data_IF_065732114964
#
_entry.id   IF_065732114964
#
_cell.length_a   1.000
_cell.length_b   1.000
_cell.length_c   1.000
_cell.angle_alpha   90.00
_cell.angle_beta   90.00
_cell.angle_gamma   90.00
#
_symmetry.space_group_name_H-M   'P 1'
#
loop_
_entity.id
_entity.type
_entity.pdbx_description
1 polymer ?
#
# COMPACT_ATOMS: atom_id res chain seq x y z
N UNK A 1 13.10 7.36 -16.41
CA UNK A 1 13.14 6.59 -15.40
C UNK A 1 12.43 5.66 -14.62
N UNK A 2 12.06 4.23 -14.95
CA UNK A 2 11.15 3.48 -14.05
C UNK A 2 11.75 3.30 -12.60
N UNK A 3 11.06 3.47 -11.56
CA UNK A 3 11.67 3.01 -10.28
C UNK A 3 10.52 1.88 -10.02
N UNK A 4 11.50 1.24 -9.04
CA UNK A 4 10.51 0.17 -8.52
C UNK A 4 10.70 -0.26 -6.96
N UNK A 5 10.37 -0.54 -6.08
CA UNK A 5 10.55 -0.68 -4.68
C UNK A 5 10.05 -2.05 -3.83
N UNK A 6 11.25 -2.64 -3.31
CA UNK A 6 10.44 -4.02 -2.50
C UNK A 6 9.68 -4.00 -1.66
N UNK A 7 9.38 -2.53 -1.03
CA UNK A 7 8.67 -2.29 0.47
C UNK A 7 7.33 -2.64 0.43
N UNK A 8 6.33 -2.96 -0.94
CA UNK A 8 5.08 -3.36 -1.07
C UNK A 8 5.37 -5.04 -1.29
N UNK A 9 5.06 -5.47 -2.77
CA UNK A 9 4.74 -6.79 -2.46
C UNK A 9 5.82 -7.62 -2.52
N UNK A 10 6.94 -7.56 -2.01
CA UNK A 10 8.31 -7.72 -1.85
C UNK A 10 8.09 -8.22 0.04
N UNK A 11 7.43 -7.66 0.24
CA UNK A 11 7.85 -7.46 1.83
C UNK A 11 8.98 -6.86 2.69
N UNK A 12 9.86 -5.74 1.83
CA UNK A 12 10.96 -6.06 2.14
C UNK A 12 10.73 -3.97 3.20
N UNK A 13 9.99 -3.83 3.37
CA UNK A 13 9.89 -2.09 3.60
C UNK A 13 10.27 -1.79 4.48
N UNK A 14 11.01 -2.59 5.92
CA UNK A 14 11.65 -2.35 6.89
C UNK A 14 13.33 -2.41 6.28
N UNK A 15 13.39 -2.75 4.98
CA UNK A 15 15.01 -2.98 4.52
C UNK A 15 15.67 -1.76 3.87
N UNK A 16 14.61 -0.83 3.38
CA UNK A 16 15.12 0.60 2.50
C UNK A 16 15.34 0.56 1.15
N UNK A 17 14.84 -0.30 0.68
CA UNK A 17 15.53 -0.71 -0.36
C UNK A 17 14.75 -0.78 -1.79
N UNK A 18 15.17 -0.22 -2.92
CA UNK A 18 14.59 -0.10 -4.16
C UNK A 18 15.74 -0.18 -5.44
N UNK A 19 14.97 0.11 -6.40
CA UNK A 19 16.17 0.28 -7.68
C UNK A 19 15.46 0.40 -8.73
N UNK A 20 16.20 1.47 -9.83
CA UNK A 20 15.82 2.06 -11.11
C UNK A 20 16.04 1.40 -12.30
N UNK A 21 15.58 1.37 -13.08
CA UNK A 21 16.20 1.27 -14.71
C UNK A 21 16.23 2.49 -15.44
N UNK A 22 17.19 2.83 -16.12
CA UNK A 22 17.55 4.49 -16.55
C UNK A 22 18.44 3.59 -17.78
N UNK A 23 18.81 5.05 -18.53
CA UNK A 23 19.50 5.12 -19.61
C UNK A 23 21.40 5.36 -19.12
N UNK A 24 22.19 4.83 -19.50
CA UNK A 24 23.59 4.89 -18.45
C UNK A 24 23.89 6.43 -18.00
N UNK A 25 23.58 7.11 -19.13
CA UNK A 25 23.95 8.57 -18.53
C UNK A 25 23.14 8.90 -17.71
N UNK A 26 22.27 8.94 -17.17
CA UNK A 26 21.31 9.34 -16.07
C UNK A 26 21.26 8.17 -15.02
N UNK A 27 21.95 6.58 -14.82
CA UNK A 27 22.41 5.92 -14.01
C UNK A 27 23.77 6.71 -13.38
N UNK A 28 24.47 7.31 -14.08
CA UNK A 28 25.81 7.92 -13.84
C UNK A 28 25.71 8.83 -12.88
N UNK A 29 24.95 10.13 -13.36
CA UNK A 29 24.13 11.46 -12.64
C UNK A 29 23.79 10.93 -11.19
N UNK A 30 22.79 9.72 -11.13
CA UNK A 30 22.54 9.93 -9.64
C UNK A 30 23.79 9.11 -9.01
N UNK A 31 24.47 7.83 -9.41
CA UNK A 31 26.27 8.08 -8.72
C UNK A 31 26.99 8.67 -8.32
N UNK A 32 26.90 9.72 -8.94
CA UNK A 32 27.92 11.15 -8.36
C UNK A 32 27.14 11.55 -7.17
N UNK A 33 25.33 11.72 -7.24
CA UNK A 33 24.79 12.59 -6.34
C UNK A 33 24.42 11.15 -4.88
N UNK A 34 24.32 9.98 -5.21
CA UNK A 34 24.04 9.33 -4.26
C UNK A 34 24.84 8.96 -2.66
N UNK A 35 24.45 8.73 -1.89
CA UNK A 35 24.39 8.74 -0.61
C UNK A 35 25.47 7.38 -0.51
N UNK A 36 27.20 7.38 -0.13
CA UNK A 36 28.05 6.28 0.24
C UNK A 36 27.37 5.15 0.80
N UNK A 37 27.44 4.04 0.46
CA UNK A 37 26.66 3.04 1.32
C UNK A 37 25.12 3.04 1.79
N UNK A 38 24.13 3.96 0.59
CA UNK A 38 23.11 4.06 0.37
C UNK A 38 22.34 2.88 0.67
N UNK A 39 22.81 1.74 0.46
CA UNK A 39 21.88 0.33 0.75
C UNK A 39 22.83 -0.50 1.62
N UNK A 40 22.09 -0.84 2.28
CA UNK A 40 22.98 -1.25 3.48
C UNK A 40 23.41 -2.87 3.18
N UNK A 41 24.12 -4.14 3.47
CA UNK A 41 24.41 -5.37 3.28
C UNK A 41 23.40 -6.56 2.89
N UNK A 42 22.57 -6.30 3.70
CA UNK A 42 21.50 -6.96 4.59
C UNK A 42 20.34 -7.32 3.79
N UNK A 43 20.02 -5.94 2.85
CA UNK A 43 19.01 -4.92 2.17
C UNK A 43 19.54 -5.80 0.62
N UNK A 44 20.58 -5.89 0.32
CA UNK A 44 20.81 -6.26 -0.73
C UNK A 44 20.82 -8.04 -1.69
N UNK A 45 20.89 -8.57 -0.13
CA UNK A 45 21.29 -9.72 0.17
C UNK A 45 19.50 -10.45 0.38
N UNK A 46 18.66 -9.42 0.92
CA UNK A 46 17.21 -10.03 0.97
C UNK A 46 16.47 -9.29 -0.04
N UNK A 47 17.18 -8.75 -0.57
CA UNK A 47 16.26 -7.88 -2.49
C UNK A 47 16.47 -9.14 -3.63
N UNK A 48 17.72 -9.82 -3.38
CA UNK A 48 18.63 -10.87 -4.30
C UNK A 48 17.55 -12.09 -4.08
N UNK A 49 17.20 -12.64 -2.78
CA UNK A 49 16.89 -13.50 -2.45
C UNK A 49 15.37 -13.55 -2.97
N UNK A 50 14.27 -12.10 -2.56
CA UNK A 50 13.09 -12.04 -3.09
C UNK A 50 12.61 -11.92 -4.56
N UNK A 51 13.95 -11.29 -5.14
CA UNK A 51 13.37 -11.42 -6.61
C UNK A 51 13.57 -13.26 -7.26
N UNK A 52 13.92 -14.25 -6.74
CA UNK A 52 13.99 -15.10 -7.03
C UNK A 52 13.18 -16.10 -6.24
N UNK A 53 12.01 -15.51 -5.16
CA UNK A 53 10.62 -15.95 -4.62
C UNK A 53 9.58 -15.63 -5.41
N UNK A 54 9.15 -16.05 -6.26
CA UNK A 54 8.22 -15.19 -7.45
C UNK A 54 7.09 -16.33 -6.65
N UNK A 55 7.09 -17.24 -6.08
CA UNK A 55 5.74 -17.92 -5.12
C UNK A 55 5.07 -16.95 -3.96
N UNK A 56 6.10 -16.60 -3.44
CA UNK A 56 5.95 -15.93 -2.43
C UNK A 56 5.26 -14.57 -3.11
N UNK A 57 5.93 -13.52 -4.10
CA UNK A 57 5.07 -12.76 -4.71
C UNK A 57 3.66 -12.83 -5.31
N UNK A 58 3.78 -14.08 -6.15
CA UNK A 58 2.41 -14.54 -6.71
C UNK A 58 1.16 -14.29 -5.29
N UNK A 59 1.28 -15.15 -4.34
CA UNK A 59 0.32 -14.74 -3.32
C UNK A 59 0.04 -13.63 -2.63
N UNK A 60 1.23 -12.96 -2.37
CA UNK A 60 1.18 -11.53 -2.08
C UNK A 60 -0.06 -10.91 -3.08
N UNK A 61 0.55 -10.91 -4.43
CA UNK A 61 -0.40 -10.15 -5.22
C UNK A 61 -1.75 -10.73 -5.30
N UNK A 62 -2.12 -12.28 -5.15
CA UNK A 62 -3.57 -12.45 -4.79
C UNK A 62 -4.47 -12.54 -3.33
N UNK A 63 -3.58 -12.37 -2.52
CA UNK A 63 -4.02 -11.45 -1.05
C UNK A 63 -4.57 -10.08 -1.64
N UNK A 64 -3.79 -9.62 -2.45
CA UNK A 64 -3.71 -8.15 -2.49
C UNK A 64 -5.11 -7.41 -3.62
N UNK A 65 -5.27 -8.62 -4.54
CA UNK A 65 -6.38 -8.64 -5.52
C UNK A 65 -7.76 -9.30 -4.84
N UNK A 66 -7.30 -9.92 -4.00
CA UNK A 66 -9.07 -10.88 -3.34
C UNK A 66 -9.46 -9.34 -2.26
N UNK A 67 -8.42 -9.19 -1.73
CA UNK A 67 -9.07 -8.07 -0.77
C UNK A 67 -9.25 -6.30 -1.47
N UNK A 68 -8.57 -5.81 -2.85
CA UNK A 68 -9.09 -5.07 -3.21
C UNK A 68 -10.94 -5.14 -3.71
N UNK A 69 -11.17 -6.46 -4.21
CA UNK A 69 -12.51 -6.80 -4.93
C UNK A 69 -12.93 -6.81 -3.86
N UNK A 70 -13.32 -7.55 -2.91
CA UNK A 70 -14.06 -7.44 -1.08
C UNK A 70 -13.91 -5.89 -0.80
N UNK A 71 -13.10 -5.06 -0.38
CA UNK A 71 -13.08 -3.94 -0.25
C UNK A 71 -13.86 -3.24 -1.26
N UNK A 72 -13.88 -2.95 -2.18
CA UNK A 72 -14.89 -2.11 -3.84
C UNK A 72 -16.05 -2.87 -3.36
N UNK A 73 -16.75 -4.21 -3.64
CA UNK A 73 -17.50 -4.59 -3.10
C UNK A 73 -18.47 -3.76 -2.20
N UNK A 74 -17.90 -4.34 -1.16
CA UNK A 74 -18.44 -3.52 0.34
C UNK A 74 -18.88 -1.83 0.56
N UNK A 75 -17.56 -1.24 -0.27
CA UNK A 75 -18.06 0.58 0.09
C UNK A 75 -19.10 0.54 -1.27
N UNK A 76 -19.52 -0.04 -2.19
CA UNK A 76 -20.54 -0.20 -3.20
C UNK A 76 -21.52 -0.22 -2.13
N UNK A 77 -21.71 -2.03 -1.53
CA UNK A 77 -22.70 -1.20 -0.53
C UNK A 77 -23.14 -0.27 0.55
N UNK A 78 -22.29 -0.35 0.49
CA UNK A 78 -22.60 1.01 1.57
C UNK A 78 -22.62 2.31 1.55
N UNK A 79 -22.76 2.61 -0.65
CA UNK A 79 -22.53 3.33 -0.99
C UNK A 79 -21.65 4.44 -0.75
N UNK A 80 -20.25 4.49 -0.77
CA UNK A 80 -19.53 5.14 -0.60
C UNK A 80 -18.72 5.23 -2.09
N UNK A 81 -17.83 6.60 -2.45
CA UNK A 81 -17.35 7.07 -3.45
C UNK A 81 -16.20 6.25 -2.97
N UNK A 82 -15.63 5.70 -4.16
CA UNK A 82 -13.96 5.16 -4.08
C UNK A 82 -13.59 6.10 -5.04
N UNK A 83 -12.34 6.00 -5.49
CA UNK A 83 -11.27 6.20 -6.93
C UNK A 83 -10.69 4.51 -7.02
N UNK A 84 -10.52 4.18 -8.20
CA UNK A 84 -10.57 2.75 -8.46
C UNK A 84 -9.17 2.67 -8.79
N UNK A 85 -8.26 1.77 -7.74
CA UNK A 85 -7.15 1.06 -7.54
C UNK A 85 -6.42 0.16 -8.29
N UNK A 86 -5.11 0.37 -8.48
CA UNK A 86 -4.25 -0.63 -8.96
C UNK A 86 -3.23 -0.81 -7.57
N UNK A 87 -2.87 -0.37 -6.78
CA UNK A 87 -2.17 -0.20 -5.50
C UNK A 87 -2.27 -1.33 -4.24
N UNK A 88 -2.07 -1.05 -3.41
CA UNK A 88 -2.16 -1.56 -2.02
C UNK A 88 -3.27 -1.00 -1.05
N UNK A 89 -3.96 -0.20 -1.64
CA UNK A 89 -5.09 1.01 -0.91
C UNK A 89 -6.11 1.59 -1.83
N UNK A 90 -6.69 1.94 -1.51
CA UNK A 90 -8.22 2.68 -2.03
C UNK A 90 -8.01 4.02 -1.03
N UNK A 91 -8.55 4.81 -1.91
CA UNK A 91 -8.83 6.08 -1.61
C UNK A 91 -10.49 6.55 -0.93
N UNK A 92 -11.05 6.21 -0.33
CA UNK A 92 -12.04 6.34 0.19
C UNK A 92 -13.08 7.83 0.35
N UNK A 93 -14.11 8.52 -0.15
CA UNK A 93 -14.53 9.55 0.15
C UNK A 93 -15.86 9.33 0.94
N UNK A 94 -15.83 10.32 1.61
CA UNK A 94 -16.95 10.25 3.47
C UNK A 94 -17.39 11.72 3.19
N UNK A 95 -18.48 11.85 3.90
CA UNK A 95 -19.07 13.66 4.19
C UNK A 95 -18.33 14.25 5.21
N UNK A 96 -17.84 13.44 5.90
CA UNK A 96 -16.67 14.12 6.80
C UNK A 96 -15.76 12.68 7.14
N UNK A 97 -14.70 13.21 6.65
CA UNK A 97 -13.62 11.87 6.57
C UNK A 97 -12.87 11.99 7.73
N UNK A 98 -12.65 13.42 8.56
CA UNK A 98 -11.83 13.74 10.31
C UNK A 98 -12.72 12.75 11.15
N UNK A 99 -14.17 13.30 11.01
CA UNK A 99 -14.83 12.43 11.87
C UNK A 99 -14.92 10.97 12.14
N UNK A 100 -15.21 10.21 10.33
CA UNK A 100 -15.09 8.61 10.19
C UNK A 100 -13.44 8.40 10.80
N UNK A 101 -12.79 9.09 10.32
CA UNK A 101 -11.63 8.65 10.77
C UNK A 101 -11.20 8.25 12.87
N UNK A 102 -11.77 9.88 12.94
CA UNK A 102 -11.62 9.41 14.64
C UNK A 102 -12.54 8.14 15.26
N UNK A 103 -13.51 7.92 14.88
CA UNK A 103 -14.27 7.07 15.00
C UNK A 103 -14.10 5.49 14.58
N UNK A 104 -13.55 5.48 13.55
CA UNK A 104 -12.62 4.04 13.51
C UNK A 104 -11.34 3.94 14.30
N UNK A 105 -10.70 5.21 14.78
CA UNK A 105 -9.66 4.45 15.37
C UNK A 105 -9.86 4.41 16.80
N UNK A 106 -11.17 4.67 17.23
CA UNK A 106 -11.91 4.68 18.77
C UNK A 106 -12.30 2.90 18.21
N UNK A 107 -12.49 2.53 17.32
CA UNK A 107 -13.03 0.75 17.22
C UNK A 107 -11.09 -0.02 16.45
N UNK A 108 -10.13 0.86 16.99
CA UNK A 108 -8.74 0.07 16.86
C UNK A 108 -8.49 -0.07 15.44
N UNK A 109 -9.59 0.33 14.43
CA UNK A 109 -9.47 0.75 13.12
C UNK A 109 -8.40 1.55 12.45
N UNK A 110 -7.22 1.61 11.97
CA UNK A 110 -6.17 2.92 11.98
C UNK A 110 -6.19 2.71 10.25
N UNK A 111 -6.49 4.27 9.72
CA UNK A 111 -6.78 4.44 8.29
C UNK A 111 -5.58 5.77 7.85
N UNK A 112 -5.29 6.17 6.80
CA UNK A 112 -4.75 7.78 6.61
C UNK A 112 -5.82 8.65 6.13
N UNK A 113 -5.49 9.85 6.93
CA UNK A 113 -6.01 10.76 5.76
C UNK A 113 -4.89 11.60 4.70
N UNK A 114 -5.57 12.20 4.06
CA UNK A 114 -4.53 12.58 2.84
C UNK A 114 -5.23 13.80 2.28
N UNK A 115 -4.63 14.20 1.62
CA UNK A 115 -4.68 15.64 1.15
C UNK A 115 -5.54 16.17 0.03
N UNK A 116 -6.97 15.50 0.31
CA UNK A 116 -7.72 15.14 -0.45
C UNK A 116 -8.91 15.49 0.43
N UNK A 117 -9.87 16.82 -0.11
CA UNK A 117 -11.06 16.51 0.74
C UNK A 117 -11.90 15.70 0.98
N UNK A 118 -12.05 15.58 2.17
CA UNK A 118 -13.23 14.42 2.84
C UNK A 118 -12.68 12.97 2.43
N UNK A 119 -11.38 12.71 1.60
CA UNK A 119 -10.44 11.03 1.37
C UNK A 119 -10.39 10.72 2.68
N UNK A 120 -10.04 9.10 2.99
CA UNK A 120 -9.12 8.49 3.98
C UNK A 120 -8.82 7.17 2.70
N UNK A 121 -7.64 7.44 2.95
CA UNK A 121 -6.74 6.42 2.38
C UNK A 121 -7.03 4.56 3.37
N UNK A 122 -7.47 4.10 2.70
CA UNK A 122 -7.30 2.23 3.55
C UNK A 122 -6.69 1.57 2.65
N UNK A 123 -5.72 0.57 3.29
CA UNK A 123 -4.75 -0.11 3.28
C UNK A 123 -5.63 -1.36 3.05
N UNK A 124 -5.17 -1.94 1.94
CA UNK A 124 -6.13 -3.55 1.42
C UNK A 124 -5.24 -4.72 2.59
N UNK A 125 -6.16 -4.89 3.62
CA UNK A 125 -5.99 -6.28 4.43
C UNK A 125 -5.78 -7.44 4.17
N UNK A 126 -6.14 -8.67 4.99
CA UNK A 126 -7.05 -10.00 5.05
C UNK A 126 -7.94 -10.09 4.54
N UNK A 127 -8.55 -11.03 4.49
CA UNK A 127 -9.99 -11.03 4.36
C UNK A 127 -10.54 -10.65 5.85
N UNK A 128 -10.25 -11.04 6.96
CA UNK A 128 -10.58 -11.12 8.19
C UNK A 128 -10.48 -9.69 8.81
N UNK A 129 -9.23 -8.78 8.29
CA UNK A 129 -9.02 -7.10 8.02
C UNK A 129 -10.11 -6.63 7.81
N UNK A 130 -10.37 -6.70 6.61
CA UNK A 130 -11.60 -5.84 5.85
C UNK A 130 -12.56 -6.56 6.10
N UNK A 131 -13.29 -7.08 6.47
CA UNK A 131 -14.37 -7.82 7.27
C UNK A 131 -14.22 -6.88 8.22
N UNK A 132 -13.68 -7.26 8.85
CA UNK A 132 -13.83 -6.22 10.01
C UNK A 132 -13.84 -4.65 10.36
N UNK A 133 -12.88 -4.20 9.18
CA UNK A 133 -13.18 -2.82 8.94
C UNK A 133 -14.67 -2.44 7.95
N UNK A 134 -15.03 -3.45 7.22
CA UNK A 134 -16.80 -3.09 6.86
C UNK A 134 -17.79 -3.26 7.51
N UNK A 135 -17.35 -4.27 8.58
CA UNK A 135 -18.17 -3.99 9.75
C UNK A 135 -18.31 -2.93 10.75
N UNK A 136 -17.27 -2.45 10.88
CA UNK A 136 -17.11 -1.00 11.83
C UNK A 136 -17.81 0.35 11.10
N UNK A 137 -16.99 0.10 9.92
CA UNK A 137 -17.46 1.21 8.57
C UNK A 137 -19.51 1.24 8.72
N UNK A 138 -20.09 0.06 8.76
CA UNK A 138 -21.28 -0.54 8.70
C UNK A 138 -21.97 0.32 9.83
N UNK A 139 -21.93 -0.37 11.38
CA UNK A 139 -21.69 0.58 12.34
C UNK A 139 -21.69 2.14 12.79
N UNK A 140 -20.45 2.95 11.99
CA UNK A 140 -20.79 4.15 11.97
C UNK A 140 -21.26 5.39 11.13
N UNK A 141 -21.51 4.79 9.89
CA UNK A 141 -22.24 5.48 8.97
C UNK A 141 -23.47 5.40 8.83
#
# INVERSE_FOLDING_TARGET
>A
IITRTFSKAFGLAGLRVGYSVCSPTIADFINRVREPFNVNHTAQIAAICALSDLDYLKESRKVNDTGLRQLEEGFKSLKLSYIPSHANFIAVKFSNAMEIYNSLLKEGVIVRPVEMDNFLRISIGTTEENTYLLRVLEKIL
#
